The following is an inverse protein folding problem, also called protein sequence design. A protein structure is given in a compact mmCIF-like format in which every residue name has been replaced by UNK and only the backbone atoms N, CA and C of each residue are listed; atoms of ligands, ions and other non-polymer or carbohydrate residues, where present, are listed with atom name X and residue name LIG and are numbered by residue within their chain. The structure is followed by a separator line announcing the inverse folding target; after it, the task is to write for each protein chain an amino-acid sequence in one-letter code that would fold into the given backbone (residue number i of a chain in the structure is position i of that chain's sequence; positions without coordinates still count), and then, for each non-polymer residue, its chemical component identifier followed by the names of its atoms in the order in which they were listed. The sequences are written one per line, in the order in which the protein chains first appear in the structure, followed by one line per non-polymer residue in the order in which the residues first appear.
data_IF_002733287746
#
_entry.id   IF_002733287746
#
_cell.length_a   1.000
_cell.length_b   1.000
_cell.length_c   1.000
_cell.angle_alpha   90.00
_cell.angle_beta   90.00
_cell.angle_gamma   90.00
#
_symmetry.space_group_name_H-M   'P 1'
#
loop_
_entity.id
_entity.type
_entity.pdbx_description
1 polymer ?
#
# COMPACT_ATOMS: atom_id res chain seq x y z
N UNK A 1 -8.78 13.05 9.59
CA UNK A 1 -8.88 11.77 8.81
C UNK A 1 -7.99 11.48 7.37
N UNK A 2 -7.69 10.58 7.21
CA UNK A 2 -7.37 10.38 5.63
C UNK A 2 -8.85 9.24 5.47
N UNK A 3 -8.06 9.29 3.92
CA UNK A 3 -8.93 8.62 2.93
C UNK A 3 -8.61 8.27 1.89
N UNK A 4 -9.16 6.67 1.50
CA UNK A 4 -8.37 5.64 0.68
C UNK A 4 -8.82 5.41 -0.75
N UNK A 5 -8.53 5.39 -1.40
CA UNK A 5 -8.80 4.73 -3.11
C UNK A 5 -7.74 4.02 -3.34
N UNK A 6 -8.47 2.86 -3.86
CA UNK A 6 -7.93 1.60 -4.59
C UNK A 6 -7.09 1.98 -6.46
N UNK A 7 -6.20 1.94 -6.67
CA UNK A 7 -5.74 2.35 -8.03
C UNK A 7 -6.06 0.95 -8.89
N UNK A 8 -6.69 1.31 -9.85
CA UNK A 8 -6.64 -0.18 -10.86
C UNK A 8 -6.82 -1.91 -9.81
N UNK A 9 -6.37 -3.06 -10.59
CA UNK A 9 -6.94 -3.88 -9.91
C UNK A 9 -5.68 -4.86 -8.82
N UNK A 10 -4.81 -3.93 -8.82
CA UNK A 10 -3.49 -4.98 -8.40
C UNK A 10 -3.56 -5.10 -6.59
N UNK A 11 -4.20 -4.38 -6.06
CA UNK A 11 -4.47 -4.49 -4.87
C UNK A 11 -5.53 -5.51 -4.52
N UNK A 12 -6.90 -5.44 -5.44
CA UNK A 12 -7.65 -6.18 -4.81
C UNK A 12 -7.51 -7.71 -4.93
N UNK A 13 -7.18 -7.87 -6.42
CA UNK A 13 -6.21 -9.27 -6.64
C UNK A 13 -5.41 -9.54 -5.25
N UNK A 14 -4.60 -8.93 -5.09
CA UNK A 14 -3.77 -9.43 -3.95
C UNK A 14 -5.10 -9.88 -2.62
N UNK A 15 -5.95 -8.66 -2.44
CA UNK A 15 -6.69 -8.86 -1.44
C UNK A 15 -7.05 -10.67 -1.16
N UNK A 16 -7.85 -10.30 -2.28
CA UNK A 16 -8.67 -11.29 -2.35
C UNK A 16 -8.01 -12.84 -2.59
N UNK A 17 -7.22 -13.11 -3.10
CA UNK A 17 -6.21 -14.27 -3.22
C UNK A 17 -5.64 -14.66 -1.34
N UNK A 18 -5.44 -13.72 -0.80
CA UNK A 18 -5.39 -13.75 0.73
C UNK A 18 -6.62 -14.74 1.68
N UNK A 19 -5.76 -16.00 2.74
CA UNK A 19 -6.96 -16.40 3.46
C UNK A 19 -7.84 -14.71 4.16
N UNK A 20 -8.93 -15.54 5.10
CA UNK A 20 -9.92 -14.40 5.74
C UNK A 20 -8.80 -13.89 6.60
N UNK A 21 -7.96 -14.25 8.05
CA UNK A 21 -7.19 -13.80 8.55
C UNK A 21 -6.37 -12.76 8.32
N UNK A 22 -6.10 -13.08 6.99
CA UNK A 22 -4.83 -11.53 6.37
C UNK A 22 -5.95 -11.02 5.83
N UNK A 23 -7.14 -10.86 5.15
CA UNK A 23 -7.64 -9.83 5.03
C UNK A 23 -8.30 -8.94 5.86
N UNK A 24 -8.91 -10.14 7.14
CA UNK A 24 -8.75 -9.33 8.48
C UNK A 24 -7.87 -7.80 9.15
N UNK A 25 -6.40 -8.70 8.51
CA UNK A 25 -5.81 -7.82 9.28
C UNK A 25 -4.99 -6.90 8.39
N UNK A 26 -5.47 -6.62 7.22
CA UNK A 26 -5.23 -6.09 5.77
C UNK A 26 -6.53 -4.83 6.06
N UNK A 27 -7.69 -5.07 6.94
CA UNK A 27 -8.72 -4.49 7.16
C UNK A 27 -8.58 -3.39 7.91
N UNK A 28 -8.14 -4.08 9.23
CA UNK A 28 -7.55 -3.21 10.31
C UNK A 28 -6.60 -2.38 10.18
N UNK A 29 -5.55 -2.56 9.93
CA UNK A 29 -4.13 -1.94 9.47
C UNK A 29 -4.19 -0.36 8.39
N UNK A 30 -5.25 -1.23 7.51
CA UNK A 30 -5.82 0.20 6.81
C UNK A 30 -6.93 1.31 7.09
N UNK A 31 -7.57 0.51 8.48
CA UNK A 31 -8.06 1.36 9.40
C UNK A 31 -7.37 2.14 10.21
N UNK A 32 -6.45 1.75 10.99
CA UNK A 32 -5.46 2.53 11.48
C UNK A 32 -4.61 3.68 10.31
N UNK A 33 -4.54 3.37 9.24
CA UNK A 33 -3.67 4.27 8.39
C UNK A 33 -4.68 5.10 8.17
N UNK A 34 -6.24 5.27 8.24
CA UNK A 34 -7.03 6.08 7.87
C UNK A 34 -7.33 7.10 9.27
N UNK A 35 -6.91 6.67 10.43
CA UNK A 35 -7.79 6.79 11.64
C UNK A 35 -6.72 7.77 12.97
N UNK A 36 -5.99 7.32 12.49
CA UNK A 36 -4.65 7.44 13.66
C UNK A 36 -3.94 8.66 12.78
N UNK A 37 -3.84 9.57 14.00
CA UNK A 37 -2.82 10.77 13.43
C UNK A 37 -1.44 10.68 13.26
N UNK A 38 -1.09 10.11 13.83
CA UNK A 38 0.43 9.57 13.61
C UNK A 38 0.29 7.88 13.76
N UNK A 39 0.96 7.41 12.69
CA UNK A 39 0.89 5.81 12.20
C UNK A 39 1.80 5.48 12.71
N UNK A 40 2.04 4.44 13.81
CA UNK A 40 3.48 3.90 14.27
C UNK A 40 4.49 2.95 12.53
N UNK A 41 5.51 3.36 12.81
CA UNK A 41 6.38 2.92 11.59
C UNK A 41 6.32 1.18 11.60
N UNK A 42 5.69 0.43 12.47
CA UNK A 42 5.15 -0.85 12.40
C UNK A 42 4.62 -1.35 11.51
N UNK A 43 3.45 -0.33 11.06
CA UNK A 43 2.20 -0.17 10.14
C UNK A 43 2.27 0.65 8.78
N UNK A 44 2.89 1.43 8.88
CA UNK A 44 3.43 2.88 7.86
C UNK A 44 4.74 3.57 7.99
N UNK A 45 5.13 3.03 6.65
CA UNK A 45 7.00 3.62 6.42
C UNK A 45 7.28 4.16 5.13
N UNK A 46 7.65 5.04 4.89
CA UNK A 46 8.61 5.24 3.89
C UNK A 46 8.94 4.45 3.16
N UNK A 47 9.23 4.70 1.61
CA UNK A 47 10.23 3.43 1.13
C UNK A 47 11.44 3.98 0.88
N UNK A 48 12.41 4.27 1.26
CA UNK A 48 13.84 4.64 1.34
C UNK A 48 14.45 4.94 -0.12
N UNK A 49 14.34 6.24 -1.31
CA UNK A 49 14.61 5.94 -1.89
C UNK A 49 13.79 5.87 -3.74
N UNK A 50 12.43 6.11 -2.69
CA UNK A 50 11.38 6.01 -3.74
C UNK A 50 11.10 7.77 -4.04
N UNK A 51 9.63 7.99 -4.93
CA UNK A 51 9.48 9.27 -5.23
C UNK A 51 7.81 9.23 -4.74
N UNK A 52 8.31 9.34 -3.10
CA UNK A 52 6.52 9.23 -2.45
C UNK A 52 6.42 8.18 -2.36
N UNK A 53 6.84 6.95 -2.00
CA UNK A 53 6.00 5.89 -2.21
C UNK A 53 5.79 5.33 -0.82
N UNK A 54 4.95 4.99 -0.02
CA UNK A 54 5.16 4.45 1.55
C UNK A 54 4.77 2.71 1.34
N UNK A 55 4.52 2.66 2.39
CA UNK A 55 4.39 1.17 2.32
C UNK A 55 3.23 0.49 3.65
N UNK A 56 2.69 -0.15 3.51
CA UNK A 56 1.57 -0.22 4.43
C UNK A 56 2.21 -1.78 4.83
N UNK A 57 2.22 -2.01 6.52
CA UNK A 57 2.69 -3.21 6.80
C UNK A 57 2.23 -4.06 7.32
N UNK A 58 1.51 -5.16 7.02
CA UNK A 58 0.48 -6.17 7.65
C UNK A 58 1.69 -7.59 8.34
N UNK A 59 1.32 -7.63 8.99
CA UNK A 59 1.98 -9.13 10.01
C UNK A 59 0.99 -9.93 10.57
N UNK A 60 0.76 -11.39 9.84
CA UNK A 60 0.04 -12.53 10.79
C UNK A 60 0.80 -13.36 10.73
N UNK A 61 1.14 -13.45 12.02
CA UNK A 61 1.88 -14.93 12.35
C UNK A 61 3.33 -14.49 11.89
N UNK A 62 4.07 -15.67 11.38
CA UNK A 62 5.05 -15.59 10.65
C UNK A 62 5.07 -14.37 9.12
N UNK A 63 4.34 -14.93 8.68
CA UNK A 63 3.83 -14.30 7.06
C UNK A 63 3.77 -12.49 6.92
N UNK A 64 4.37 -12.09 6.22
CA UNK A 64 4.58 -10.49 6.08
C UNK A 64 3.96 -10.59 4.61
N UNK A 65 3.29 -9.33 4.79
CA UNK A 65 2.43 -8.74 3.56
C UNK A 65 3.12 -7.00 3.33
N UNK A 66 2.65 -6.56 2.62
CA UNK A 66 2.97 -4.63 2.09
C UNK A 66 1.89 -4.58 1.01
N UNK A 67 1.95 -3.11 1.47
CA UNK A 67 0.91 -2.63 0.08
C UNK A 67 1.61 -1.28 0.31
N UNK A 68 1.56 -1.61 -1.32
CA UNK A 68 2.31 0.04 -1.45
C UNK A 68 1.58 1.18 -2.08
N UNK A 69 1.57 2.57 -1.57
CA UNK A 69 0.58 3.70 -1.72
C UNK A 69 2.00 4.35 -1.63
N UNK A 70 1.16 6.39 -2.14
CA UNK A 70 1.20 7.36 -1.88
C UNK A 70 0.05 7.96 -1.70
N UNK A 71 0.67 9.49 -1.44
CA UNK A 71 -0.77 10.34 -0.67
C UNK A 71 -0.70 10.88 -1.73
N UNK A 72 -1.96 11.87 -2.33
CA UNK A 72 -2.27 12.15 -3.10
C UNK A 72 -3.45 13.64 -2.68
N UNK A 73 -2.83 14.67 -3.01
CA UNK A 73 -3.22 15.96 -2.56
C UNK A 73 -3.41 15.81 -1.11
N UNK A 74 -3.14 15.58 0.09
CA UNK A 74 -2.71 15.75 1.20
C UNK A 74 -3.22 14.82 1.92
N UNK A 75 -4.98 14.40 2.43
CA UNK A 75 -5.28 13.39 3.51
C UNK A 75 -5.31 11.62 2.37
N UNK A 76 -5.41 12.13 1.18
CA UNK A 76 -6.05 11.08 0.25
C UNK A 76 -4.63 9.91 -0.04
N UNK A 77 -4.83 8.55 0.10
CA UNK A 77 -3.72 7.75 0.36
C UNK A 77 -4.48 6.69 -0.98
N UNK A 78 -3.57 6.78 -1.86
CA UNK A 78 -3.90 5.88 -3.11
C UNK A 78 -3.21 4.60 -2.41
N UNK A 79 -4.12 3.78 -2.77
CA UNK A 79 -3.59 2.12 -2.61
C UNK A 79 -3.06 1.67 -4.17
N UNK A 80 -1.89 0.89 -4.15
CA UNK A 80 -1.19 0.43 -5.90
C UNK A 80 -1.45 -1.14 -5.33
N UNK A 81 -0.34 -2.02 -5.42
CA UNK A 81 -0.10 -3.26 -5.52
C UNK A 81 0.22 -3.32 -3.96
N UNK A 82 0.13 -4.72 -3.86
CA UNK A 82 0.36 -5.66 -2.90
C UNK A 82 0.66 -7.18 -3.09
N UNK A 83 1.39 -7.32 -1.86
CA UNK A 83 2.34 -8.80 -2.17
C UNK A 83 3.17 -9.76 -0.58
N UNK A 84 3.03 -10.62 -0.90
CA UNK A 84 3.60 -11.25 0.53
C UNK A 84 4.96 -11.11 0.72
N UNK A 85 6.07 -10.39 1.69
CA UNK A 85 7.43 -10.46 1.47
C UNK A 85 8.14 -11.73 1.95
N UNK A 86 8.78 -12.33 1.20
CA UNK A 86 9.53 -13.52 1.55
C UNK A 86 10.87 -13.52 1.30
N UNK A 87 11.54 -12.16 1.74
CA UNK A 87 12.79 -12.24 2.23
C UNK A 87 13.53 -11.15 2.70
N UNK A 88 14.33 -10.11 3.32
CA UNK A 88 15.27 -9.67 3.99
C UNK A 88 14.41 -7.79 3.02
N UNK A 89 14.48 -8.49 1.92
CA UNK A 89 14.75 -6.79 1.09
C UNK A 89 13.52 -6.73 0.67
N UNK A 90 13.03 -5.38 0.08
CA UNK A 90 11.29 -5.22 -0.53
C UNK A 90 11.89 -5.73 -2.00
N UNK A 91 10.88 -6.37 -2.82
CA UNK A 91 11.61 -6.68 -4.35
C UNK A 91 11.65 -5.62 -4.79
N UNK A 92 12.32 -5.36 -5.93
CA UNK A 92 12.70 -4.47 -6.59
C UNK A 92 11.57 -3.97 -8.14
N UNK A 93 10.94 -5.30 -8.41
CA UNK A 93 10.05 -5.32 -9.43
C UNK A 93 8.97 -5.02 -8.26
N UNK A 94 8.76 -4.63 -7.17
CA UNK A 94 7.34 -4.50 -6.78
C UNK A 94 7.35 -2.96 -6.65
N UNK A 95 8.32 -2.50 -6.60
CA UNK A 95 8.98 -0.72 -6.36
C UNK A 95 8.64 -0.36 -7.71
N UNK A 96 9.13 -1.07 -8.61
CA UNK A 96 9.17 -1.12 -10.27
C UNK A 96 7.45 -0.28 -10.62
N UNK A 97 6.65 -1.97 -10.49
CA UNK A 97 5.35 -1.95 -10.73
C UNK A 97 4.59 -1.00 -10.51
N UNK A 98 4.42 -0.09 -8.49
CA UNK A 98 4.07 0.79 -7.77
C UNK A 98 4.18 2.15 -8.59
N UNK A 99 5.57 2.45 -8.96
CA UNK A 99 6.04 3.62 -9.58
C UNK A 99 5.46 3.85 -10.68
N UNK A 100 5.46 2.65 -11.88
CA UNK A 100 4.73 2.83 -12.77
C UNK A 100 2.80 3.01 -12.73
N UNK A 101 2.59 2.43 -11.91
CA UNK A 101 1.16 2.80 -11.31
C UNK A 101 0.99 4.02 -10.94
N UNK A 102 1.95 5.00 -10.11
CA UNK A 102 1.79 6.26 -9.52
C UNK A 102 1.49 7.38 -10.92
N UNK A 103 2.85 6.57 -11.90
CA UNK A 103 3.05 7.57 -12.75
C UNK A 103 1.22 7.56 -13.64
N UNK A 104 0.75 6.82 -13.95
CA UNK A 104 -0.51 6.49 -14.73
C UNK A 104 -1.64 6.75 -14.03
N UNK A 105 -1.67 6.95 -12.84
CA UNK A 105 -2.50 8.00 -12.17
C UNK A 105 -2.99 9.17 -12.50
N UNK A 106 -1.38 9.64 -12.31
CA UNK A 106 -1.29 11.38 -12.58
C UNK A 106 -1.61 11.35 -13.62
N UNK A 107 -1.29 10.57 -14.79
CA UNK A 107 -1.20 10.73 -16.45
C UNK A 107 -3.26 10.72 -16.80
N UNK A 108 -3.62 9.11 -15.97
CA UNK A 108 -5.39 9.66 -15.84
C UNK A 108 -5.95 10.81 -15.42
N UNK A 109 -5.42 11.04 -14.27
CA UNK A 109 -5.88 12.30 -13.62
C UNK A 109 -5.99 13.43 -14.16
N UNK A 110 -4.68 13.75 -15.26
CA UNK A 110 -4.49 14.77 -16.03
C UNK A 110 -5.54 14.60 -17.63
N UNK A 111 -6.02 13.87 -17.67
CA UNK A 111 -6.75 13.70 -19.03
C UNK A 111 -7.92 14.02 -18.93
N UNK A 112 -8.64 14.39 -17.15
CA UNK A 112 -9.88 14.96 -17.18
C UNK A 112 -10.22 16.28 -17.55
#
# INVERSE_FOLDING_TARGET
MRSTYVYETLFWDFYYAQRAEVQDKIDWVIGLVRSLEIIPSKFFKHIKGSNGLFEIRVKVGSDIFRIFCFFDNGNLVILLNGFQKKGDKTPKNEIEKAERLKQKYYEDKSRK
#
